data_IF_689301132756
#
_entry.id   IF_689301132756
#
_cell.length_a   1.000
_cell.length_b   1.000
_cell.length_c   1.000
_cell.angle_alpha   90.00
_cell.angle_beta   90.00
_cell.angle_gamma   90.00
#
_symmetry.space_group_name_H-M   'P 1'
#
loop_
_entity.id
_entity.type
_entity.pdbx_description
1 polymer ?
#
# COMPACT_ATOMS: atom_id res chain seq x y z
N UNK A 1 12.41 -0.75 -8.52
CA UNK A 1 12.96 1.12 -8.36
C UNK A 1 12.31 0.92 -6.44
N UNK A 2 13.53 1.97 -5.92
CA UNK A 2 13.13 2.24 -4.20
C UNK A 2 13.15 3.75 -4.56
N UNK A 3 12.28 4.70 -3.94
CA UNK A 3 12.55 6.01 -3.43
C UNK A 3 11.91 6.08 -2.22
N UNK A 4 12.57 7.14 -1.43
CA UNK A 4 11.81 7.69 0.27
C UNK A 4 11.73 8.94 -0.14
N UNK A 5 10.94 9.28 0.88
CA UNK A 5 10.38 10.91 1.59
C UNK A 5 10.70 11.20 2.71
N UNK A 6 10.81 12.52 3.42
CA UNK A 6 10.55 12.73 4.83
C UNK A 6 8.95 13.55 4.45
N UNK A 7 8.19 13.10 4.88
CA UNK A 7 6.49 13.48 4.90
C UNK A 7 6.61 14.40 6.37
N UNK A 8 6.57 15.45 6.06
CA UNK A 8 5.84 16.17 7.25
C UNK A 8 3.77 17.15 7.16
N UNK A 9 3.60 17.09 8.08
CA UNK A 9 2.44 18.12 8.01
C UNK A 9 2.52 19.28 8.95
N UNK A 10 2.05 20.14 8.40
CA UNK A 10 1.90 21.61 8.91
C UNK A 10 0.51 21.59 10.16
N UNK A 11 0.00 22.22 10.99
CA UNK A 11 -1.30 22.29 11.58
C UNK A 11 -2.20 21.87 11.32
N UNK A 12 -2.85 22.07 10.08
CA UNK A 12 -3.78 22.33 9.33
C UNK A 12 -3.67 20.97 8.35
N UNK A 13 -2.20 20.32 8.71
CA UNK A 13 -2.40 18.87 7.58
C UNK A 13 -2.40 18.91 6.26
N UNK A 14 -1.59 20.11 5.90
CA UNK A 14 -1.35 20.50 4.65
C UNK A 14 0.44 19.95 4.39
N UNK A 15 0.63 19.68 3.62
CA UNK A 15 2.04 19.11 2.81
C UNK A 15 2.84 19.80 1.74
N UNK A 16 3.68 20.86 2.37
CA UNK A 16 4.23 21.70 1.36
C UNK A 16 5.99 21.24 1.67
N UNK A 17 6.76 21.49 0.27
CA UNK A 17 7.84 21.23 -0.17
C UNK A 17 8.76 22.17 0.89
N UNK A 18 9.88 21.41 1.29
CA UNK A 18 10.45 22.96 2.48
C UNK A 18 12.12 22.27 2.75
N UNK A 19 12.80 23.26 2.59
CA UNK A 19 14.53 22.77 3.28
C UNK A 19 14.58 22.67 4.85
N UNK A 20 14.74 21.43 5.28
CA UNK A 20 15.44 20.95 6.63
C UNK A 20 16.65 21.25 6.80
N UNK A 21 17.18 20.96 8.03
CA UNK A 21 18.27 21.48 8.59
C UNK A 21 19.50 20.86 7.94
N UNK A 22 19.82 19.58 7.63
CA UNK A 22 19.86 18.44 7.52
C UNK A 22 20.67 18.49 5.86
N UNK A 23 20.11 19.61 4.79
CA UNK A 23 19.80 19.55 3.64
C UNK A 23 19.09 18.62 2.79
N UNK A 24 18.17 18.12 3.32
CA UNK A 24 17.27 17.21 3.10
C UNK A 24 16.04 17.98 2.99
N UNK A 25 15.18 17.65 1.85
CA UNK A 25 13.85 18.72 1.61
C UNK A 25 12.36 17.28 2.09
N UNK A 26 11.71 18.58 3.08
CA UNK A 26 10.19 17.96 3.70
C UNK A 26 9.52 17.52 1.94
N UNK A 27 8.40 16.49 2.36
CA UNK A 27 7.43 16.51 1.16
C UNK A 27 8.35 16.10 -0.22
N UNK A 28 9.24 16.18 -0.46
CA UNK A 28 10.02 15.89 -1.45
C UNK A 28 10.30 14.23 -1.87
N UNK A 29 10.28 13.89 -3.19
CA UNK A 29 10.80 12.53 -3.78
C UNK A 29 11.88 12.12 -3.67
N UNK A 30 12.67 11.17 -2.89
CA UNK A 30 14.21 10.79 -3.44
C UNK A 30 14.36 9.32 -3.66
N UNK A 31 15.51 9.52 -4.66
CA UNK A 31 15.57 7.75 -5.25
C UNK A 31 16.67 6.94 -4.37
N UNK A 32 16.29 5.74 -4.13
CA UNK A 32 17.61 5.07 -3.44
C UNK A 32 18.10 4.37 -4.58
N UNK A 33 19.74 4.49 -4.87
CA UNK A 33 20.30 3.85 -5.57
C UNK A 33 20.77 2.69 -5.47
N UNK A 34 21.51 2.72 -4.00
CA UNK A 34 22.33 1.38 -3.52
C UNK A 34 22.36 1.57 -2.15
N UNK A 35 22.24 0.13 -1.59
CA UNK A 35 22.48 -0.08 0.17
C UNK A 35 24.13 -1.08 -0.08
N UNK A 36 24.53 -0.75 0.70
CA UNK A 36 26.26 -1.61 0.90
C UNK A 36 26.40 -1.55 2.31
N UNK A 37 26.77 -2.80 2.64
CA UNK A 37 28.10 -2.99 3.35
C UNK A 37 29.39 -2.69 3.47
N UNK A 38 29.90 -2.16 4.12
CA UNK A 38 31.38 -1.68 3.56
C UNK A 38 32.10 -1.53 4.55
N UNK A 39 33.49 -2.83 5.03
CA UNK A 39 34.33 -2.35 6.46
C UNK A 39 33.39 -1.92 7.61
N UNK A 40 32.35 -2.56 7.80
CA UNK A 40 31.32 -2.74 8.81
C UNK A 40 30.39 -1.59 8.98
N UNK A 41 30.65 -0.56 7.73
CA UNK A 41 29.39 0.32 7.77
C UNK A 41 28.40 0.16 6.75
N UNK A 42 27.04 0.28 7.15
CA UNK A 42 25.81 0.03 6.58
C UNK A 42 25.85 1.11 5.81
N UNK A 43 26.03 1.28 4.84
CA UNK A 43 25.49 2.99 4.01
C UNK A 43 24.61 2.93 2.74
N UNK A 44 23.80 3.85 2.61
CA UNK A 44 22.65 3.96 1.78
C UNK A 44 23.35 5.21 0.54
N UNK A 45 22.56 5.14 -0.21
CA UNK A 45 23.17 6.07 -1.55
C UNK A 45 21.86 7.00 -2.05
N UNK A 46 21.79 7.92 -1.71
CA UNK A 46 20.33 8.65 -2.25
C UNK A 46 20.58 9.23 -2.78
N UNK A 47 19.17 9.71 -3.52
CA UNK A 47 19.41 10.86 -5.14
C UNK A 47 18.37 12.02 -5.16
N UNK A 48 18.71 12.86 -4.81
CA UNK A 48 17.98 13.95 -5.71
C UNK A 48 17.69 14.28 -6.78
N UNK A 49 16.21 14.01 -7.06
CA UNK A 49 15.91 14.25 -8.89
C UNK A 49 16.55 15.63 -9.34
N UNK A 50 16.15 17.02 -8.80
CA UNK A 50 16.32 17.66 -9.04
C UNK A 50 18.05 17.91 -8.98
N UNK A 51 19.35 17.23 -8.74
CA UNK A 51 20.18 17.00 -8.79
C UNK A 51 21.01 17.91 -8.35
N UNK A 52 20.51 18.59 -7.06
CA UNK A 52 21.07 19.74 -6.30
C UNK A 52 20.38 19.36 -4.89
N UNK A 53 21.28 20.53 -4.08
CA UNK A 53 20.28 20.06 -2.24
C UNK A 53 20.62 18.59 -1.83
N UNK A 54 21.97 18.82 -1.41
CA UNK A 54 22.46 17.13 -0.78
C UNK A 54 22.32 16.93 0.83
N UNK A 55 22.64 16.22 1.23
CA UNK A 55 22.97 15.88 2.41
C UNK A 55 24.15 16.58 3.52
N UNK A 56 24.19 17.27 4.53
CA UNK A 56 25.35 17.90 4.95
C UNK A 56 25.84 17.25 6.11
N UNK A 57 25.57 15.70 6.91
CA UNK A 57 25.45 15.26 7.30
C UNK A 57 27.04 14.23 7.60
N UNK A 58 27.43 13.18 7.97
CA UNK A 58 28.12 12.36 7.83
C UNK A 58 28.28 11.86 6.64
N UNK A 59 29.22 11.34 6.07
CA UNK A 59 29.85 10.99 4.37
C UNK A 59 28.56 12.12 3.57
N UNK A 60 28.55 13.42 3.72
CA UNK A 60 28.34 14.04 2.64
C UNK A 60 29.52 14.26 1.39
N UNK A 61 29.48 14.86 0.98
CA UNK A 61 30.64 15.15 -0.06
C UNK A 61 31.85 15.71 0.59
N UNK A 62 31.60 16.63 1.18
CA UNK A 62 32.90 17.00 1.97
C UNK A 62 33.13 17.16 3.78
N UNK A 63 32.33 16.12 3.66
CA UNK A 63 32.41 15.50 5.33
C UNK A 63 33.75 14.62 5.79
N UNK A 64 34.17 15.25 6.92
CA UNK A 64 35.85 14.48 7.17
C UNK A 64 35.59 13.00 7.41
N UNK A 65 34.41 12.85 7.67
CA UNK A 65 34.13 10.95 7.90
C UNK A 65 34.94 10.35 6.82
N UNK A 66 34.71 10.29 5.64
CA UNK A 66 35.22 9.92 4.77
C UNK A 66 37.53 9.40 4.91
N UNK A 67 37.90 10.98 5.74
CA UNK A 67 39.33 10.45 5.94
C UNK A 67 39.48 8.92 7.10
N UNK A 68 38.64 9.06 8.23
CA UNK A 68 38.53 7.73 8.94
C UNK A 68 38.56 6.76 8.40
N UNK A 69 37.93 6.33 6.60
CA UNK A 69 37.93 5.62 6.24
C UNK A 69 38.06 5.21 4.75
N UNK A 70 39.79 5.30 4.59
CA UNK A 70 40.79 5.08 3.89
C UNK A 70 40.60 3.97 2.64
N UNK A 71 40.41 4.44 1.54
CA UNK A 71 40.24 3.78 0.27
C UNK A 71 38.16 3.45 0.26
N UNK A 72 37.42 4.02 1.06
CA UNK A 72 36.23 3.75 1.06
C UNK A 72 35.01 4.46 -0.17
N UNK A 73 35.62 5.84 -0.84
CA UNK A 73 35.57 5.98 -1.84
C UNK A 73 35.64 5.47 -3.13
N UNK A 74 36.96 4.64 -3.27
CA UNK A 74 36.87 3.78 -4.47
C UNK A 74 36.12 2.67 -4.65
N UNK A 75 35.71 2.12 -3.09
CA UNK A 75 35.15 0.87 -3.21
C UNK A 75 33.93 0.76 -3.53
N UNK A 76 33.28 2.46 -3.05
CA UNK A 76 32.16 2.57 -3.37
C UNK A 76 31.91 3.12 -4.82
N UNK A 77 32.63 3.71 -5.69
CA UNK A 77 32.86 3.67 -7.06
C UNK A 77 32.26 5.48 -6.74
N UNK A 78 32.52 6.37 -5.93
CA UNK A 78 31.93 7.71 -5.81
C UNK A 78 32.48 8.29 -5.78
N UNK A 79 32.30 9.60 -6.88
CA UNK A 79 32.61 11.16 -6.73
C UNK A 79 31.81 11.93 -6.14
N UNK A 80 33.17 12.82 -5.58
CA UNK A 80 32.51 14.03 -4.83
C UNK A 80 31.73 15.16 -5.57
N UNK A 81 30.78 15.43 -6.04
CA UNK A 81 29.79 16.58 -7.25
C UNK A 81 28.39 16.50 -6.36
N UNK A 82 28.45 18.06 -6.85
CA UNK A 82 27.23 18.80 -5.84
C UNK A 82 26.51 17.92 -7.64
N UNK A 83 25.30 16.70 -7.50
CA UNK A 83 24.78 16.32 -8.62
C UNK A 83 23.62 15.71 -8.10
N UNK A 84 23.09 15.89 -6.73
CA UNK A 84 21.91 15.36 -6.04
C UNK A 84 22.50 13.96 -5.38
N UNK A 85 23.33 13.31 -5.52
CA UNK A 85 23.85 11.89 -4.73
C UNK A 85 25.13 12.39 -3.45
N UNK A 86 24.46 11.54 -2.55
CA UNK A 86 25.41 11.22 -1.79
C UNK A 86 25.39 10.16 -0.86
N UNK A 87 26.57 9.61 -0.09
CA UNK A 87 26.08 8.66 0.81
C UNK A 87 25.76 8.72 2.25
N UNK A 88 24.77 8.10 2.88
CA UNK A 88 24.96 8.35 4.13
C UNK A 88 24.68 7.31 5.44
N UNK A 89 24.73 6.96 6.18
CA UNK A 89 24.76 5.81 7.03
C UNK A 89 23.36 5.17 7.38
N UNK A 90 23.34 4.46 7.46
CA UNK A 90 21.59 3.36 7.79
C UNK A 90 20.73 4.19 8.99
N UNK A 91 21.30 4.30 10.14
CA UNK A 91 21.55 5.31 10.99
C UNK A 91 20.55 6.71 10.82
N UNK A 92 21.11 7.41 10.21
CA UNK A 92 20.93 8.61 9.82
C UNK A 92 19.88 8.80 8.87
N UNK A 93 20.00 7.61 7.61
CA UNK A 93 18.98 7.39 6.85
C UNK A 93 17.30 6.78 7.51
N UNK A 94 17.28 6.13 8.55
CA UNK A 94 16.26 6.06 9.53
C UNK A 94 15.62 7.17 10.51
N UNK A 95 16.89 7.90 10.99
CA UNK A 95 16.41 9.60 11.42
C UNK A 95 15.96 10.11 10.77
N UNK A 96 16.16 10.34 9.39
CA UNK A 96 15.38 11.63 8.16
C UNK A 96 14.34 11.11 6.89
N UNK A 97 14.26 9.94 7.38
CA UNK A 97 13.08 9.57 6.18
C UNK A 97 12.05 8.69 7.05
N UNK A 98 10.82 9.15 6.61
CA UNK A 98 9.58 8.09 7.41
C UNK A 98 8.47 7.49 6.59
N UNK A 99 9.59 7.77 5.05
CA UNK A 99 8.78 6.86 3.90
C UNK A 99 9.38 6.01 3.20
N UNK A 100 9.28 4.83 2.70
CA UNK A 100 9.79 4.33 1.70
C UNK A 100 8.39 3.80 0.58
N UNK A 101 9.37 3.93 -1.12
CA UNK A 101 8.12 3.51 -1.86
C UNK A 101 9.02 2.23 -2.21
N UNK A 102 8.36 1.34 -2.80
CA UNK A 102 8.99 0.25 -3.51
C UNK A 102 8.08 -0.06 -4.03
N UNK A 103 8.59 -0.13 -6.00
CA UNK A 103 8.15 -0.82 -7.17
C UNK A 103 8.62 -2.28 -7.55
N UNK A 104 7.62 -2.91 -7.43
CA UNK A 104 7.92 -4.47 -7.21
C UNK A 104 7.77 -4.91 -8.45
N UNK A 105 8.57 -5.69 -9.31
CA UNK A 105 8.61 -5.74 -10.60
C UNK A 105 8.38 -7.11 -10.52
N UNK A 106 7.26 -7.58 -11.33
CA UNK A 106 6.85 -9.33 -11.71
C UNK A 106 7.42 -9.75 -12.98
N UNK A 107 8.41 -11.01 -12.24
CA UNK A 107 9.51 -11.59 -13.31
C UNK A 107 8.21 -12.28 -14.35
N UNK A 108 9.04 -12.21 -15.52
CA UNK A 108 7.87 -13.19 -16.96
C UNK A 108 7.09 -14.04 -16.50
N UNK A 109 7.70 -15.43 -15.55
CA UNK A 109 7.35 -16.41 -14.52
C UNK A 109 6.22 -15.88 -14.19
N UNK A 110 5.58 -15.21 -13.58
CA UNK A 110 4.62 -14.80 -12.65
C UNK A 110 2.95 -14.56 -13.76
N UNK A 111 2.07 -15.26 -13.48
CA UNK A 111 0.93 -14.85 -14.32
C UNK A 111 -0.04 -13.55 -14.11
N UNK A 112 0.16 -12.61 -14.34
CA UNK A 112 -0.53 -11.31 -14.14
C UNK A 112 -2.18 -11.28 -14.54
N UNK A 113 -3.19 -10.78 -13.62
CA UNK A 113 -4.72 -10.19 -14.16
C UNK A 113 -4.72 -9.31 -14.08
N UNK A 114 -5.49 -8.67 -14.68
CA UNK A 114 -5.54 -6.84 -14.21
C UNK A 114 -7.65 -7.20 -14.78
N UNK A 115 -8.34 -7.09 -13.92
CA UNK A 115 -9.67 -7.36 -14.07
C UNK A 115 -10.41 -5.67 -13.84
N UNK A 116 -10.78 -5.10 -14.92
CA UNK A 116 -11.83 -3.93 -14.66
C UNK A 116 -13.28 -4.30 -13.79
N UNK A 117 -13.28 -3.62 -12.45
CA UNK A 117 -14.47 -3.45 -12.51
C UNK A 117 -15.32 -2.38 -11.71
N UNK A 118 -16.44 -1.74 -11.48
CA UNK A 118 -16.74 -0.74 -10.69
C UNK A 118 -17.72 -1.07 -9.47
N UNK A 119 -17.66 0.28 -8.68
CA UNK A 119 -18.50 0.53 -7.34
C UNK A 119 -19.80 1.59 -8.07
N UNK A 120 -21.18 1.36 -8.28
CA UNK A 120 -22.64 1.95 -9.05
C UNK A 120 -23.64 1.27 -8.39
N UNK A 121 -24.09 2.09 -7.78
CA UNK A 121 -25.78 2.17 -7.62
C UNK A 121 -25.66 1.28 -6.16
N UNK A 122 -26.57 0.10 -6.56
CA UNK A 122 -26.24 -1.09 -6.15
C UNK A 122 -24.79 -2.19 -5.20
N UNK A 123 -23.87 -1.64 -6.41
CA UNK A 123 -22.50 -2.60 -6.35
C UNK A 123 -21.98 -2.01 -5.49
N UNK A 124 -21.89 -0.63 -4.90
CA UNK A 124 -21.51 0.03 -3.71
C UNK A 124 -21.82 -0.42 -2.35
N UNK A 125 -21.79 -1.65 -1.90
CA UNK A 125 -22.39 -2.29 -1.07
C UNK A 125 -21.63 -2.07 0.60
N UNK A 126 -20.52 -0.91 0.52
CA UNK A 126 -19.97 -0.83 1.34
C UNK A 126 -18.93 -1.93 1.75
N UNK A 127 -18.48 -1.74 3.32
CA UNK A 127 -17.58 -2.75 4.33
C UNK A 127 -18.37 -3.77 4.86
N UNK A 128 -17.88 -4.90 5.03
CA UNK A 128 -18.55 -6.26 5.60
C UNK A 128 -18.49 -5.99 7.28
N UNK A 129 -20.35 -5.88 7.71
CA UNK A 129 -20.27 -4.92 8.93
C UNK A 129 -19.18 -5.65 10.21
N UNK A 130 -19.21 -4.52 10.83
CA UNK A 130 -18.23 -4.92 12.42
C UNK A 130 -18.94 -5.48 13.29
N UNK A 131 -18.96 -6.28 13.65
CA UNK A 131 -20.07 -6.67 14.90
C UNK A 131 -19.57 -5.92 16.01
N UNK A 132 -20.58 -5.26 16.56
CA UNK A 132 -21.03 -4.44 17.92
C UNK A 132 -21.18 -5.37 18.54
N UNK A 133 -20.18 -5.14 19.60
CA UNK A 133 -20.55 -5.78 20.84
C UNK A 133 -22.20 -5.67 21.73
N UNK A 134 -22.39 -7.20 21.87
CA UNK A 134 -24.44 -6.83 22.32
C UNK A 134 -24.25 -6.03 23.50
N UNK A 135 -23.51 -5.82 24.33
CA UNK A 135 -23.29 -4.98 25.52
C UNK A 135 -23.04 -3.40 25.23
N UNK A 136 -22.70 -3.39 23.90
CA UNK A 136 -22.75 -1.90 23.37
C UNK A 136 -24.33 -1.27 22.74
N UNK A 137 -24.78 -2.78 22.36
CA UNK A 137 -26.60 -2.55 21.87
C UNK A 137 -26.93 -1.83 23.03
N UNK A 138 -26.88 -1.92 24.12
CA UNK A 138 -27.87 -2.09 24.81
C UNK A 138 -28.14 -0.70 25.79
N UNK A 139 -27.05 -0.36 25.56
CA UNK A 139 -27.18 1.33 25.89
C UNK A 139 -27.27 2.61 25.44
N UNK A 140 -28.14 2.27 24.06
CA UNK A 140 -28.58 3.67 23.08
C UNK A 140 -30.38 3.11 22.98
N UNK A 141 -30.88 3.86 23.83
CA UNK A 141 -32.21 3.74 22.92
C UNK A 141 -32.60 3.94 21.61
N UNK A 142 -31.80 4.52 20.98
CA UNK A 142 -32.50 4.52 19.38
C UNK A 142 -31.45 3.23 18.26
N UNK A 143 -31.83 1.97 18.85
CA UNK A 143 -31.41 1.16 17.82
C UNK A 143 -32.27 1.05 16.33
N UNK A 144 -31.65 1.88 15.11
CA UNK A 144 -32.26 1.27 14.29
C UNK A 144 -31.21 0.61 13.70
N UNK A 145 -31.57 -0.74 13.77
CA UNK A 145 -31.16 -1.96 12.82
C UNK A 145 -30.74 -1.76 11.53
N UNK A 146 -29.65 -1.79 10.91
CA UNK A 146 -29.37 -1.65 9.59
C UNK A 146 -29.43 -2.73 9.52
N UNK A 147 -31.16 -3.11 8.98
CA UNK A 147 -31.03 -4.64 8.65
C UNK A 147 -30.88 -4.45 6.80
N UNK A 148 -29.85 -3.41 6.42
CA UNK A 148 -29.69 -3.51 4.88
C UNK A 148 -27.98 -3.83 4.69
N UNK A 149 -27.86 -5.02 5.15
CA UNK A 149 -26.40 -5.64 4.40
C UNK A 149 -26.13 -5.43 3.30
N UNK A 150 -25.60 -4.54 3.16
CA UNK A 150 -25.05 -4.46 1.56
C UNK A 150 -24.28 -4.73 1.03
N UNK A 151 -22.75 -5.29 1.84
CA UNK A 151 -21.75 -5.78 1.19
C UNK A 151 -21.94 -6.38 0.55
N UNK A 152 -22.84 -7.76 0.24
CA UNK A 152 -22.82 -9.13 -0.01
C UNK A 152 -23.06 -8.26 -2.01
N UNK A 153 -23.35 -7.32 -2.24
CA UNK A 153 -23.76 -6.53 -3.23
C UNK A 153 -22.52 -5.74 -3.98
N UNK A 154 -21.40 -5.93 -3.45
CA UNK A 154 -20.05 -5.39 -4.08
C UNK A 154 -19.72 -6.64 -4.61
N UNK A 155 -18.49 -6.18 -6.06
CA UNK A 155 -18.71 -6.98 -6.76
C UNK A 155 -17.68 -8.33 -6.36
N UNK A 156 -17.92 -9.65 -6.50
CA UNK A 156 -16.96 -10.68 -5.98
C UNK A 156 -16.61 -11.32 -7.48
N UNK A 157 -15.25 -12.04 -7.23
CA UNK A 157 -14.38 -12.26 -7.91
C UNK A 157 -14.20 -13.57 -7.51
N UNK A 158 -13.86 -14.83 -7.90
CA UNK A 158 -13.82 -16.05 -7.09
C UNK A 158 -11.84 -16.60 -8.20
N UNK A 159 -11.07 -16.53 -7.18
CA UNK A 159 -9.56 -17.90 -7.43
C UNK A 159 -10.19 -18.84 -6.80
N UNK A 160 -9.46 -19.62 -7.79
CA UNK A 160 -9.50 -21.41 -7.45
C UNK A 160 -7.83 -21.56 -7.78
N UNK A 161 -7.23 -22.31 -6.45
CA UNK A 161 -6.05 -23.10 -6.55
C UNK A 161 -6.07 -24.47 -6.24
N UNK A 162 -5.10 -25.36 -6.60
CA UNK A 162 -5.19 -26.88 -7.14
C UNK A 162 -3.25 -27.30 -5.97
N UNK A 163 -2.67 -25.91 -5.70
CA UNK A 163 -1.59 -25.95 -5.30
C UNK A 163 -1.37 -24.79 -3.82
N UNK A 164 -0.32 -24.77 -3.14
CA UNK A 164 0.14 -23.56 -2.61
C UNK A 164 0.71 -22.77 -3.55
N UNK A 165 -0.28 -21.66 -3.56
CA UNK A 165 -0.09 -20.51 -4.54
C UNK A 165 0.31 -19.06 -3.50
N UNK A 166 1.58 -18.47 -3.76
CA UNK A 166 1.93 -17.00 -3.55
C UNK A 166 1.14 -15.85 -4.22
N UNK A 167 0.02 -15.23 -3.61
CA UNK A 167 -0.51 -14.86 -4.71
C UNK A 167 -0.07 -13.08 -3.88
N UNK A 168 -0.43 -12.13 -4.71
CA UNK A 168 -0.49 -10.88 -4.83
C UNK A 168 -1.29 -10.11 -5.16
N UNK A 169 -2.89 -9.67 -4.72
CA UNK A 169 -3.88 -8.64 -4.68
C UNK A 169 -3.81 -7.46 -4.83
N UNK A 170 -4.08 -7.13 -5.69
CA UNK A 170 -3.86 -4.89 -5.91
C UNK A 170 -5.13 -4.35 -6.51
N UNK A 171 -5.91 -3.81 -5.24
CA UNK A 171 -6.84 -2.99 -5.89
C UNK A 171 -6.74 -1.52 -5.81
N UNK A 172 -6.92 -1.24 -7.35
CA UNK A 172 -6.36 0.04 -7.60
C UNK A 172 -7.82 0.99 -8.18
N UNK A 173 -7.74 2.57 -7.86
CA UNK A 173 -8.70 2.80 -8.50
C UNK A 173 -7.90 3.83 -9.77
N UNK A 174 -9.22 4.46 -10.09
CA UNK A 174 -8.84 5.40 -11.59
C UNK A 174 -7.51 6.71 -10.71
N UNK A 175 -6.77 6.83 -11.49
CA UNK A 175 -5.79 8.17 -11.56
C UNK A 175 -6.32 9.15 -11.00
N UNK A 176 -6.34 9.68 -10.13
CA UNK A 176 -7.32 10.89 -9.67
C UNK A 176 -6.99 12.22 -10.80
N UNK A 177 -5.68 12.58 -12.25
CA UNK A 177 -5.53 13.36 -12.61
C UNK A 177 -6.05 12.91 -13.75
N UNK A 178 -7.07 12.14 -14.16
CA UNK A 178 -7.01 11.63 -15.25
C UNK A 178 -8.54 11.59 -14.98
N UNK A 179 -9.33 10.87 -14.00
CA UNK A 179 -10.41 10.68 -13.69
C UNK A 179 -11.21 12.43 -13.04
N UNK A 180 -9.98 13.12 -12.32
CA UNK A 180 -10.75 14.18 -11.70
C UNK A 180 -11.18 13.96 -10.33
N UNK A 181 -11.43 13.13 -10.03
CA UNK A 181 -12.26 12.41 -8.68
C UNK A 181 -10.76 12.13 -7.78
N UNK A 182 -11.25 12.48 -6.46
CA UNK A 182 -10.92 12.30 -5.20
C UNK A 182 -10.35 10.58 -5.11
N UNK A 183 -9.46 10.28 -4.41
CA UNK A 183 -9.23 8.75 -4.06
C UNK A 183 -10.03 8.64 -2.77
N UNK A 184 -10.99 7.46 -3.27
CA UNK A 184 -11.93 7.19 -1.88
C UNK A 184 -11.17 5.75 -1.13
N UNK A 185 -11.59 6.06 0.30
CA UNK A 185 -10.95 4.99 1.38
C UNK A 185 -11.66 3.70 0.49
N UNK A 186 -10.89 2.49 0.65
CA UNK A 186 -11.43 1.64 -0.56
C UNK A 186 -10.67 0.41 0.28
N UNK A 187 -10.89 -1.25 0.17
CA UNK A 187 -10.57 -2.26 1.24
C UNK A 187 -10.84 -3.56 0.14
N UNK A 188 -10.21 -4.40 0.54
CA UNK A 188 -10.95 -5.72 -0.16
C UNK A 188 -11.00 -7.16 1.01
N UNK A 189 -11.89 -8.04 0.55
CA UNK A 189 -11.75 -9.25 1.82
C UNK A 189 -11.27 -9.88 0.63
N UNK A 190 -10.65 -11.15 1.14
CA UNK A 190 -10.05 -12.53 0.75
C UNK A 190 -11.06 -13.70 1.60
N UNK A 191 -12.13 -14.10 1.37
CA UNK A 191 -12.87 -15.40 2.05
C UNK A 191 -12.64 -16.98 1.71
N UNK A 192 -12.28 -17.77 2.04
CA UNK A 192 -12.51 -18.99 1.50
C UNK A 192 -13.81 -19.47 1.41
N UNK A 193 -14.21 -20.14 0.34
CA UNK A 193 -15.65 -20.87 0.18
C UNK A 193 -15.73 -22.05 0.06
N UNK A 194 -16.50 -23.04 0.41
CA UNK A 194 -16.65 -24.41 0.29
C UNK A 194 -17.69 -24.93 -0.59
N UNK A 195 -18.01 -24.07 -1.42
CA UNK A 195 -18.98 -24.57 -2.79
C UNK A 195 -18.20 -23.71 -3.96
N UNK A 196 -18.66 -24.25 -5.14
CA UNK A 196 -18.69 -23.68 -6.64
C UNK A 196 -19.82 -22.49 -6.71
N UNK A 197 -20.49 -21.98 -5.57
CA UNK A 197 -21.65 -21.00 -5.47
C UNK A 197 -20.89 -19.63 -6.26
N UNK A 198 -21.56 -19.13 -7.12
CA UNK A 198 -20.82 -17.91 -7.89
C UNK A 198 -21.12 -16.65 -6.93
N UNK A 199 -21.97 -16.65 -5.94
CA UNK A 199 -22.18 -15.48 -4.82
C UNK A 199 -21.98 -15.62 -3.81
N UNK A 200 -21.52 -14.63 -2.93
CA UNK A 200 -21.87 -14.72 -1.28
C UNK A 200 -22.73 -14.29 -0.59
N UNK A 201 -23.47 -14.28 0.28
CA UNK A 201 -24.61 -13.88 0.61
C UNK A 201 -24.02 -13.54 1.90
N UNK A 202 -23.52 -14.16 2.90
CA UNK A 202 -23.26 -14.19 4.50
C UNK A 202 -21.57 -15.25 4.06
N UNK A 203 -20.71 -14.35 5.24
CA UNK A 203 -19.51 -14.82 5.44
C UNK A 203 -19.22 -15.45 7.04
N UNK A 204 -18.53 -16.37 7.09
CA UNK A 204 -18.30 -16.69 8.55
C UNK A 204 -16.97 -16.13 8.89
N UNK A 205 -16.64 -15.56 9.78
CA UNK A 205 -15.17 -14.64 10.01
C UNK A 205 -13.82 -15.41 10.23
N UNK A 206 -14.54 -17.15 10.75
CA UNK A 206 -13.23 -17.74 10.38
C UNK A 206 -12.74 -18.37 8.82
N UNK A 207 -13.57 -18.19 8.05
CA UNK A 207 -13.59 -18.01 6.64
C UNK A 207 -12.78 -16.50 6.05
N UNK A 208 -12.90 -15.97 6.90
CA UNK A 208 -11.56 -14.86 6.12
C UNK A 208 -10.13 -15.15 6.56
N UNK A 209 -9.69 -15.06 5.11
CA UNK A 209 -8.37 -15.36 5.47
C UNK A 209 -7.51 -14.34 4.93
N UNK A 210 -8.11 -13.11 4.51
CA UNK A 210 -7.46 -11.62 4.14
C UNK A 210 -8.29 -10.55 4.13
N UNK A 211 -8.16 -9.71 5.18
CA UNK A 211 -8.34 -8.33 5.05
C UNK A 211 -7.48 -7.48 4.53
N UNK A 212 -7.70 -6.88 3.30
CA UNK A 212 -6.72 -5.68 2.56
C UNK A 212 -6.00 -4.54 3.81
N UNK A 213 -6.98 -4.33 4.47
CA UNK A 213 -6.38 -3.24 5.26
C UNK A 213 -7.67 -3.51 7.14
N UNK A 214 -6.66 -3.35 8.00
CA UNK A 214 -7.67 -4.13 9.03
C UNK A 214 -8.42 -2.60 9.77
N UNK A 215 -9.52 -2.55 10.05
CA UNK A 215 -10.43 -1.59 10.55
C UNK A 215 -10.51 -0.79 9.06
N UNK A 216 -11.41 -0.10 9.53
CA UNK A 216 -12.39 1.39 8.89
C UNK A 216 -10.92 2.02 8.14
N UNK A 217 -11.19 1.89 6.98
CA UNK A 217 -9.98 3.06 6.04
C UNK A 217 -10.63 4.25 5.79
N UNK A 218 -10.02 5.23 6.32
CA UNK A 218 -10.06 6.83 6.45
C UNK A 218 -9.64 7.89 5.88
N UNK A 219 -8.64 7.22 4.53
CA UNK A 219 -7.98 8.20 3.95
C UNK A 219 -8.15 7.40 2.39
N UNK A 220 -8.35 8.21 1.56
CA UNK A 220 -8.06 7.57 0.00
C UNK A 220 -6.89 7.12 -0.59
N UNK A 221 -6.89 6.33 -1.03
CA UNK A 221 -5.08 6.00 -1.87
C UNK A 221 -5.58 5.34 -3.00
N UNK A 222 -4.42 5.82 -4.49
CA UNK A 222 -4.51 5.03 -5.47
C UNK A 222 -5.15 3.56 -5.26
N UNK A 223 -4.02 2.52 -4.69
CA UNK A 223 -4.27 1.44 -4.57
C UNK A 223 -3.46 0.75 -3.41
N UNK A 224 -4.42 -0.37 -3.28
CA UNK A 224 -4.30 -1.15 -1.37
C UNK A 224 -3.99 -2.67 -2.19
N UNK A 225 -2.38 -2.85 -1.70
CA UNK A 225 -2.23 -4.13 -2.03
C UNK A 225 -1.04 -5.26 -0.96
N UNK A 226 -1.89 -6.58 -1.12
CA UNK A 226 -1.73 -7.22 -0.51
C UNK A 226 -0.83 -8.51 -0.96
N UNK A 227 0.53 -9.38 0.09
CA UNK A 227 0.12 -10.25 -0.01
C UNK A 227 -0.34 -11.61 0.74
N UNK A 228 -0.71 -12.66 -0.06
CA UNK A 228 -1.52 -13.89 0.73
C UNK A 228 -1.20 -15.20 0.40
N UNK A 229 -1.11 -16.37 0.54
CA UNK A 229 -0.79 -17.78 0.84
C UNK A 229 -1.84 -18.32 0.65
N UNK A 230 -2.38 -18.83 -0.55
CA UNK A 230 -3.52 -19.22 -0.79
C UNK A 230 -2.79 -21.03 -0.57
N UNK A 231 -4.05 -21.54 0.15
CA UNK A 231 -3.45 -23.08 0.43
C UNK A 231 -4.90 -24.44 0.69
N UNK A 232 -4.13 -25.06 -0.32
CA UNK A 232 -4.96 -25.85 -1.10
C UNK A 232 -5.59 -27.08 0.35
N UNK A 233 -6.74 -27.46 1.19
CA UNK A 233 -6.69 -28.17 2.06
C UNK A 233 -6.60 -29.80 1.76
N UNK A 234 -6.39 -30.00 0.76
CA UNK A 234 -6.67 -31.55 -0.64
C UNK A 234 -5.84 -31.19 -1.67
N UNK A 235 -4.86 -31.88 -1.71
CA UNK A 235 -4.28 -32.04 -3.12
C UNK A 235 -5.01 -32.51 -4.05
N UNK A 236 -6.30 -33.07 -4.19
CA UNK A 236 -7.08 -33.79 -5.37
C UNK A 236 -8.17 -32.15 -5.66
N UNK A 237 -8.51 -31.37 -4.91
CA UNK A 237 -9.36 -30.76 -5.38
C UNK A 237 -9.17 -29.32 -5.02
N UNK A 238 -9.57 -28.01 -5.93
CA UNK A 238 -9.25 -27.11 -6.23
C UNK A 238 -10.11 -26.66 -5.23
N UNK A 239 -9.43 -25.79 -3.99
CA UNK A 239 -10.12 -24.46 -2.99
C UNK A 239 -9.87 -23.26 -3.79
N UNK A 240 -11.37 -22.50 -3.11
CA UNK A 240 -12.21 -21.55 -3.66
C UNK A 240 -11.99 -20.65 -2.87
N UNK A 241 -11.78 -19.60 -3.49
CA UNK A 241 -11.91 -18.27 -2.60
C UNK A 241 -12.48 -17.01 -3.35
N UNK A 242 -12.94 -16.21 -2.55
CA UNK A 242 -13.72 -14.72 -3.02
C UNK A 242 -12.81 -13.83 -2.80
N UNK A 243 -12.68 -12.73 -3.51
CA UNK A 243 -11.95 -11.36 -3.50
C UNK A 243 -13.29 -10.88 -3.43
N UNK A 244 -13.38 -9.56 -2.89
CA UNK A 244 -14.79 -8.61 -2.38
C UNK A 244 -14.33 -6.69 -2.32
N UNK A 245 -13.93 -6.47 -2.93
CA UNK A 245 -13.24 -5.20 -3.08
C UNK A 245 -14.75 -4.30 -2.67
N UNK A 246 -14.35 -3.78 -1.84
CA UNK A 246 -15.51 -2.50 -1.22
C UNK A 246 -14.73 -1.12 -1.10
N UNK A 247 -15.61 -0.04 -0.99
CA UNK A 247 -15.64 1.36 -0.26
C UNK A 247 -15.94 0.86 1.07
N UNK A 248 -15.28 2.41 1.54
CA UNK A 248 -15.36 1.55 3.12
C UNK A 248 -16.31 3.34 3.63
N UNK A 249 -16.27 4.48 2.98
CA UNK A 249 -17.01 5.29 3.01
C UNK A 249 -17.51 5.94 1.90
N UNK A 250 -19.00 5.08 1.93
CA UNK A 250 -20.17 5.15 0.71
C UNK A 250 -21.08 6.64 1.47
N UNK A 251 -20.92 7.71 1.51
CA UNK A 251 -22.32 8.04 2.06
C UNK A 251 -23.18 8.23 1.49
N UNK A 252 -24.32 7.60 2.23
CA UNK A 252 -25.58 7.70 2.08
C UNK A 252 -26.44 8.49 1.49
N UNK A 253 -25.97 9.64 1.17
CA UNK A 253 -26.74 10.75 0.28
C UNK A 253 -26.15 11.33 -0.92
N UNK A 254 -24.43 10.66 -1.09
CA UNK A 254 -24.19 10.87 -2.84
C UNK A 254 -24.78 9.51 -3.79
N UNK A 255 -25.52 10.44 -4.39
CA UNK A 255 -26.11 10.14 -5.72
C UNK A 255 -25.24 9.44 -6.27
N UNK A 256 -25.10 8.43 -7.00
CA UNK A 256 -24.41 7.59 -7.72
C UNK A 256 -23.66 8.14 -8.76
N UNK A 257 -22.20 8.13 -7.80
CA UNK A 257 -20.50 8.55 -8.36
C UNK A 257 -20.09 7.19 -8.45
N UNK A 258 -20.44 6.65 -10.14
CA UNK A 258 -19.58 5.48 -10.17
C UNK A 258 -18.35 5.44 -9.75
N UNK A 259 -17.36 4.80 -9.69
CA UNK A 259 -16.22 4.46 -9.05
C UNK A 259 -15.56 3.44 -9.42
N UNK A 260 -14.85 3.62 -10.30
CA UNK A 260 -14.18 2.46 -11.87
C UNK A 260 -13.02 1.70 -11.05
N UNK A 261 -12.41 0.97 -10.80
CA UNK A 261 -11.51 0.00 -10.43
C UNK A 261 -10.66 -1.10 -11.22
N UNK A 262 -9.37 -1.63 -10.95
CA UNK A 262 -8.98 -2.51 -11.08
C UNK A 262 -8.46 -3.68 -10.23
N UNK A 263 -8.91 -4.79 -10.03
CA UNK A 263 -8.64 -5.71 -9.55
C UNK A 263 -7.33 -6.65 -9.89
N UNK A 264 -6.29 -6.35 -9.53
CA UNK A 264 -5.05 -7.29 -10.17
C UNK A 264 -4.88 -8.17 -9.14
N UNK A 265 -3.86 -9.26 -9.47
CA UNK A 265 -3.76 -10.35 -9.16
C UNK A 265 -2.70 -10.99 -9.94
N UNK A 266 -0.97 -11.64 -8.66
CA UNK A 266 -0.32 -12.08 -9.54
C UNK A 266 0.50 -13.08 -9.10
N UNK A 267 0.24 -14.05 -9.62
CA UNK A 267 0.65 -15.62 -8.81
C UNK A 267 1.87 -16.21 -9.71
#
# INVERSE_FOLDING_TARGET
LIGCANTVKDENGNQEEGMGNSGILFNHAYGIQQIREVDGLQLIRVRNPWGQGEWTGKFADEDEAWDDHKGLKEKLNYVFKNDGNWWMRYDDFCSHFNKLYLCKIFPSAWSQFSIHGEWNGNSAGGPYPIEVNPEEENKNDNVQNDTNDRWFNNPQFRISVTKKTSIIFSLMQEDEKMSKRPYIPVNFLVVRVKSKRDRLWEINKSDIILEAASGHQRFGQREITKNCILHPEHEKKPVHYMIIPNTEDYPQNKKEEERPFFLRVFS
#
